data_IF_313497867814
#
_entry.id   IF_313497867814
#
_cell.length_a   1.000
_cell.length_b   1.000
_cell.length_c   1.000
_cell.angle_alpha   90.00
_cell.angle_beta   90.00
_cell.angle_gamma   90.00
#
_symmetry.space_group_name_H-M   'P 1'
#
loop_
_entity.id
_entity.type
_entity.pdbx_description
1 polymer ?
#
# COMPACT_ATOMS: atom_id res chain seq x y z
N UNK A 1 0.98 -19.27 -14.81
CA UNK A 1 1.09 -17.75 -14.87
C UNK A 1 2.14 -17.06 -14.37
N UNK A 2 3.24 -16.64 -15.32
CA UNK A 2 4.13 -16.00 -14.67
C UNK A 2 3.82 -14.82 -13.72
N UNK A 3 4.47 -14.85 -12.36
CA UNK A 3 4.21 -13.68 -11.74
C UNK A 3 5.40 -12.99 -10.97
N UNK A 4 5.67 -11.75 -11.11
CA UNK A 4 6.79 -11.09 -11.18
C UNK A 4 6.58 -10.06 -10.02
N UNK A 5 7.43 -9.26 -9.21
CA UNK A 5 7.51 -8.50 -8.45
C UNK A 5 8.63 -7.43 -8.84
N UNK A 6 8.39 -6.35 -8.72
CA UNK A 6 9.40 -5.11 -9.47
C UNK A 6 9.11 -3.61 -8.80
N UNK A 7 10.01 -2.63 -9.06
CA UNK A 7 9.62 -1.32 -8.48
C UNK A 7 8.94 -0.99 -9.73
N UNK A 8 7.63 -0.18 -9.63
CA UNK A 8 7.22 0.03 -10.87
C UNK A 8 7.79 1.43 -11.57
N UNK A 9 7.85 1.59 -12.64
CA UNK A 9 8.50 2.59 -13.33
C UNK A 9 7.51 3.96 -13.62
N UNK A 10 8.34 5.04 -13.57
CA UNK A 10 7.28 6.32 -13.91
C UNK A 10 6.58 6.19 -14.89
N UNK A 11 6.73 5.44 -16.02
CA UNK A 11 5.65 5.23 -17.08
C UNK A 11 4.56 4.35 -16.91
N UNK A 12 4.70 3.28 -15.91
CA UNK A 12 3.47 2.60 -15.24
C UNK A 12 2.71 3.44 -14.28
N UNK A 13 3.32 4.79 -13.70
CA UNK A 13 2.32 5.20 -12.54
C UNK A 13 0.95 5.34 -12.63
N UNK A 14 0.33 5.70 -13.67
CA UNK A 14 -1.03 6.18 -14.11
C UNK A 14 -1.75 4.82 -13.59
N UNK A 15 -1.06 3.72 -14.48
CA UNK A 15 -1.54 2.41 -14.57
C UNK A 15 -2.15 2.40 -13.05
N UNK A 16 -0.56 2.04 -12.15
CA UNK A 16 -0.81 1.83 -11.25
C UNK A 16 -1.86 2.62 -9.98
N UNK A 17 -2.00 4.21 -10.66
CA UNK A 17 -2.92 4.63 -9.93
C UNK A 17 -4.59 4.60 -10.20
N UNK A 18 -5.09 3.76 -11.08
CA UNK A 18 -5.91 3.48 -11.78
C UNK A 18 -6.00 1.81 -10.91
N UNK A 19 -4.99 0.97 -10.32
CA UNK A 19 -5.38 -0.07 -9.52
C UNK A 19 -5.69 0.76 -8.62
N UNK A 20 -5.51 1.17 -8.07
CA UNK A 20 -5.24 2.04 -6.42
C UNK A 20 -7.06 2.17 -6.21
N UNK A 21 -7.21 3.40 -7.24
CA UNK A 21 -8.73 3.94 -6.99
C UNK A 21 -9.44 3.23 -7.52
N UNK A 22 -9.28 2.29 -8.49
CA UNK A 22 -10.43 0.94 -8.24
C UNK A 22 -10.89 0.05 -7.25
N UNK A 23 -9.44 -0.55 -6.57
CA UNK A 23 -9.26 -1.27 -5.80
C UNK A 23 -9.86 -0.83 -4.32
N UNK A 24 -9.32 0.71 -4.03
CA UNK A 24 -9.92 1.60 -3.19
C UNK A 24 -11.19 1.56 -3.22
N UNK A 25 -12.13 1.68 -3.92
CA UNK A 25 -13.65 2.12 -4.62
C UNK A 25 -14.31 0.92 -4.14
N UNK A 26 -13.92 -0.36 -4.26
CA UNK A 26 -14.49 -1.47 -4.40
C UNK A 26 -14.22 -2.38 -2.65
N UNK A 27 -13.65 -1.58 -1.74
CA UNK A 27 -12.87 -2.43 -0.78
C UNK A 27 -13.31 -1.29 0.38
N UNK A 28 -12.51 -0.39 0.67
CA UNK A 28 -11.50 0.21 1.75
C UNK A 28 -12.72 1.78 1.63
N UNK A 29 -13.17 2.49 0.36
CA UNK A 29 -14.22 3.25 0.29
C UNK A 29 -15.63 3.15 0.79
N UNK A 30 -16.20 2.06 0.94
CA UNK A 30 -17.25 1.51 2.00
C UNK A 30 -17.04 2.36 3.27
N UNK A 31 -16.17 2.44 4.13
CA UNK A 31 -15.82 2.60 5.73
C UNK A 31 -15.70 4.27 5.65
N UNK A 32 -14.89 5.07 4.45
CA UNK A 32 -15.10 6.28 4.57
C UNK A 32 -16.22 7.15 4.38
N UNK A 33 -16.53 8.10 5.19
CA UNK A 33 -16.67 9.39 4.32
C UNK A 33 -17.34 10.02 3.15
N UNK A 34 -18.00 10.46 2.87
CA UNK A 34 -17.19 11.31 1.24
C UNK A 34 -16.47 12.30 1.50
N UNK A 35 -16.05 13.17 2.49
CA UNK A 35 -15.03 13.77 3.04
C UNK A 35 -13.57 12.47 2.66
N UNK A 36 -13.68 11.41 3.54
CA UNK A 36 -12.52 10.88 3.46
C UNK A 36 -12.00 10.26 1.76
N UNK A 37 -12.97 9.81 1.15
CA UNK A 37 -12.77 9.43 -0.17
C UNK A 37 -12.34 10.80 -0.81
N UNK A 38 -13.11 12.07 -0.88
CA UNK A 38 -12.12 13.23 -1.44
C UNK A 38 -10.92 13.05 -1.23
N UNK A 39 -10.78 13.06 0.35
CA UNK A 39 -9.31 13.15 0.77
C UNK A 39 -8.29 11.96 -0.10
N UNK A 40 -8.95 10.96 -0.06
CA UNK A 40 -8.04 10.00 -1.06
C UNK A 40 -7.21 10.29 -2.18
N UNK A 41 -8.96 10.91 -2.72
CA UNK A 41 -8.57 10.86 -4.42
C UNK A 41 -7.36 12.18 -4.57
N UNK A 42 -7.32 13.36 -3.20
CA UNK A 42 -7.01 14.48 -3.43
C UNK A 42 -5.33 13.68 -3.37
N UNK A 43 -4.86 12.90 -2.40
CA UNK A 43 -3.72 12.88 -1.90
C UNK A 43 -2.99 11.96 -2.68
N UNK A 44 -4.15 11.06 -3.85
CA UNK A 44 -3.11 10.04 -4.27
C UNK A 44 -3.29 10.75 -5.99
N UNK A 45 -3.51 11.65 -6.59
CA UNK A 45 -3.63 12.09 -7.82
C UNK A 45 -2.14 11.51 -8.70
N UNK A 46 -2.38 12.04 -9.46
CA UNK A 46 -1.12 11.32 -10.24
C UNK A 46 -0.04 12.53 -10.17
N UNK A 47 -0.19 13.92 -9.85
CA UNK A 47 0.87 14.33 -10.34
C UNK A 47 1.16 14.88 -9.05
N UNK A 48 1.06 14.36 -7.47
CA UNK A 48 0.81 14.33 -6.43
C UNK A 48 2.15 12.76 -6.15
N UNK A 49 1.69 11.82 -6.94
CA UNK A 49 2.65 10.92 -6.47
C UNK A 49 3.83 10.98 -7.77
N UNK A 50 3.36 11.26 -8.60
CA UNK A 50 4.77 11.86 -9.52
C UNK A 50 5.60 12.46 -9.13
N UNK A 51 5.42 13.65 -8.43
CA UNK A 51 6.67 14.34 -7.77
C UNK A 51 7.26 13.19 -6.35
N UNK A 52 5.97 12.78 -5.45
CA UNK A 52 6.77 11.96 -4.44
C UNK A 52 7.53 11.25 -4.91
N UNK A 53 7.38 10.24 -5.63
CA UNK A 53 8.39 9.43 -6.09
C UNK A 53 9.67 9.85 -6.89
N UNK A 54 9.02 11.24 -7.60
CA UNK A 54 10.42 11.76 -8.30
C UNK A 54 11.25 12.39 -7.30
N UNK A 55 10.72 12.99 -6.02
CA UNK A 55 11.64 13.68 -4.69
C UNK A 55 12.13 12.05 -4.14
N UNK A 56 11.92 11.06 -4.14
CA UNK A 56 12.18 9.93 -3.45
C UNK A 56 11.08 9.64 -2.12
N UNK A 57 10.61 10.57 -1.77
CA UNK A 57 9.33 10.29 -0.63
C UNK A 57 9.24 9.38 -0.59
N UNK A 58 8.78 8.59 -1.67
CA UNK A 58 7.89 7.49 -1.65
C UNK A 58 8.30 6.52 -2.58
N UNK A 59 8.58 4.91 -2.59
CA UNK A 59 8.92 4.09 -3.19
C UNK A 59 8.24 3.24 -3.63
N UNK A 60 7.74 2.75 -4.97
CA UNK A 60 6.23 2.18 -5.34
C UNK A 60 6.89 1.07 -6.33
N UNK A 61 6.04 -0.23 -5.61
CA UNK A 61 6.48 -1.77 -6.05
C UNK A 61 5.06 -2.17 -6.83
N UNK A 62 5.17 -3.11 -7.97
CA UNK A 62 4.41 -3.70 -8.71
C UNK A 62 4.41 -5.32 -8.95
N UNK A 63 2.99 -5.79 -8.34
CA UNK A 63 2.82 -7.06 -8.22
C UNK A 63 2.50 -7.54 -9.89
N UNK A 64 2.80 -8.49 -10.90
CA UNK A 64 2.96 -8.46 -12.27
C UNK A 64 2.08 -9.88 -12.05
N UNK A 65 1.19 -10.71 -13.33
CA UNK A 65 0.86 -11.44 -13.61
C UNK A 65 0.50 -11.45 -15.39
N UNK A 66 1.36 -12.33 -15.90
CA UNK A 66 1.59 -12.21 -17.28
C UNK A 66 1.57 -10.98 -17.94
N UNK A 67 2.58 -10.00 -17.36
CA UNK A 67 3.07 -8.66 -17.72
C UNK A 67 1.83 -7.51 -17.29
N UNK A 68 0.46 -8.10 -16.90
CA UNK A 68 -0.70 -7.40 -16.50
C UNK A 68 -0.33 -7.03 -14.51
N UNK A 69 -0.29 -5.74 -14.42
CA UNK A 69 -0.41 -5.35 -13.35
C UNK A 69 -1.62 -5.34 -12.60
N UNK A 70 -0.76 -6.35 -11.12
CA UNK A 70 -2.28 -6.89 -10.11
C UNK A 70 -2.15 -5.98 -8.80
N UNK A 71 -0.92 -5.36 -8.64
CA UNK A 71 -1.06 -5.04 -7.05
C UNK A 71 0.16 -4.03 -6.93
N UNK A 72 -0.10 -2.94 -5.98
CA UNK A 72 0.86 -1.72 -5.92
C UNK A 72 1.30 -1.71 -4.08
N UNK A 73 2.15 -1.54 -4.10
CA UNK A 73 2.58 -1.09 -2.57
C UNK A 73 3.35 0.27 -2.72
N UNK A 74 3.17 0.71 -1.96
CA UNK A 74 3.88 2.26 -1.97
C UNK A 74 4.31 1.88 -0.28
N UNK A 75 5.58 2.31 -0.03
CA UNK A 75 6.21 2.57 1.30
C UNK A 75 7.15 4.21 1.28
N UNK A 76 6.20 4.88 2.21
CA UNK A 76 6.99 6.05 2.61
C UNK A 76 8.10 6.13 4.01
N UNK A 77 9.27 6.94 3.84
CA UNK A 77 10.45 6.99 4.53
C UNK A 77 10.31 6.56 6.32
N UNK A 78 10.67 6.02 6.94
CA UNK A 78 11.54 5.31 6.90
C UNK A 78 10.79 3.91 6.31
N UNK A 79 9.87 3.09 6.64
CA UNK A 79 9.30 1.93 6.43
C UNK A 79 7.72 2.00 7.14
N UNK A 80 6.94 2.28 6.13
CA UNK A 80 5.31 2.98 6.64
C UNK A 80 4.63 2.40 5.28
N UNK A 81 4.12 1.61 5.33
CA UNK A 81 3.03 1.41 4.20
C UNK A 81 1.78 1.96 3.79
N UNK A 82 2.26 3.22 2.96
CA UNK A 82 1.45 3.86 2.65
C UNK A 82 0.20 3.55 1.57
N UNK A 83 0.56 2.90 1.04
CA UNK A 83 -0.28 2.01 0.06
C UNK A 83 -0.30 0.79 -0.02
N UNK A 84 -1.22 -0.45 -0.18
CA UNK A 84 -1.32 -1.78 -0.33
C UNK A 84 -2.56 -2.23 -0.54
N UNK A 85 -2.21 -2.62 -2.60
CA UNK A 85 -3.64 -2.83 -2.92
C UNK A 85 -3.59 -3.76 -3.86
N UNK A 86 -4.66 -4.56 -3.94
CA UNK A 86 -4.34 -6.13 -5.03
C UNK A 86 -5.19 -5.97 -5.27
N UNK A 87 -5.61 -6.20 -6.62
CA UNK A 87 -7.08 -6.33 -7.47
C UNK A 87 -7.58 -7.41 -6.90
N UNK A 88 -9.31 -7.38 -6.71
CA UNK A 88 -10.02 -8.06 -6.22
C UNK A 88 -9.56 -9.65 -6.40
N UNK A 89 -10.19 -10.05 -7.77
CA UNK A 89 -9.97 -11.20 -8.35
C UNK A 89 -8.37 -11.43 -7.93
N UNK A 90 -7.47 -10.85 -7.95
CA UNK A 90 -5.98 -11.74 -7.19
C UNK A 90 -5.99 -11.51 -5.57
N UNK A 91 -7.15 -11.36 -4.51
CA UNK A 91 -7.10 -11.37 -3.30
C UNK A 91 -6.92 -12.32 -2.56
N UNK A 92 -6.39 -12.86 -1.71
CA UNK A 92 -6.54 -14.35 -1.23
C UNK A 92 -5.74 -15.37 -1.55
N UNK A 93 -4.51 -15.05 -2.65
CA UNK A 93 -3.70 -15.83 -3.55
C UNK A 93 -2.13 -15.63 -3.15
N UNK A 94 -2.15 -14.68 -2.03
CA UNK A 94 -0.63 -14.62 -1.30
C UNK A 94 0.28 -13.53 -1.88
N UNK A 95 -0.84 -12.75 -2.98
CA UNK A 95 0.07 -11.75 -3.76
C UNK A 95 0.19 -10.27 -3.20
N UNK A 96 -0.61 -9.97 -2.09
CA UNK A 96 -0.10 -8.72 -1.12
C UNK A 96 0.51 -8.93 -0.12
N UNK A 97 0.83 -9.74 0.55
CA UNK A 97 1.90 -10.54 1.46
C UNK A 97 3.38 -10.75 0.66
N UNK A 98 3.29 -11.14 -0.40
CA UNK A 98 4.79 -11.44 -1.27
C UNK A 98 5.39 -10.25 -1.42
N UNK A 99 4.10 -9.03 -2.34
CA UNK A 99 4.86 -8.12 -2.40
C UNK A 99 4.66 -7.14 -1.34
N UNK A 100 4.75 -7.22 -0.33
CA UNK A 100 4.86 -6.47 0.47
C UNK A 100 6.37 -7.06 1.33
N UNK A 101 6.19 -8.05 1.50
CA UNK A 101 7.98 -8.88 1.52
C UNK A 101 8.87 -7.88 0.96
N UNK A 102 8.61 -8.22 -0.30
CA UNK A 102 9.69 -7.74 -1.81
C UNK A 102 9.64 -6.32 -1.18
N UNK A 103 8.88 -5.63 -1.06
CA UNK A 103 8.78 -3.86 -0.77
C UNK A 103 9.92 -3.79 0.91
N UNK A 104 9.52 -4.45 1.77
CA UNK A 104 10.19 -4.02 2.84
C UNK A 104 11.80 -4.98 2.68
N UNK A 105 11.94 -5.68 2.13
CA UNK A 105 13.45 -6.36 1.85
C UNK A 105 14.18 -5.10 0.87
N UNK A 106 14.00 -4.15 0.13
CA UNK A 106 14.11 -3.64 -0.98
C UNK A 106 14.55 -2.01 0.02
N UNK A 107 13.51 -2.36 0.98
CA UNK A 107 14.03 -1.02 1.55
C UNK A 107 14.63 -0.88 2.58
N UNK A 108 14.60 -2.11 3.36
CA UNK A 108 15.90 -2.54 4.49
C UNK A 108 17.45 -2.49 3.53
N UNK A 109 17.38 -2.91 2.65
CA UNK A 109 18.98 -2.77 1.70
C UNK A 109 19.38 -1.40 1.53
N UNK A 110 18.23 -0.31 1.70
CA UNK A 110 18.79 0.81 1.28
C UNK A 110 19.03 1.81 2.86
N UNK A 111 18.33 0.91 3.70
CA UNK A 111 18.33 1.80 5.08
C UNK A 111 18.31 0.59 5.90
N UNK A 112 19.40 0.26 6.65
CA UNK A 112 19.90 -1.06 7.39
C UNK A 112 19.09 -0.52 9.20
N UNK A 113 18.67 1.10 9.54
CA UNK A 113 18.51 0.91 10.38
C UNK A 113 17.38 1.24 10.87
N UNK A 114 16.16 1.01 10.15
CA UNK A 114 14.84 0.77 10.81
C UNK A 114 14.43 -0.49 11.25
N UNK A 115 13.54 -0.48 12.53
CA UNK A 115 13.90 -1.53 13.62
C UNK A 115 12.15 -1.97 13.12
N UNK A 116 11.11 -1.19 12.40
CA UNK A 116 9.52 -1.56 12.72
C UNK A 116 8.88 -1.20 10.94
N UNK A 117 8.30 -1.86 10.94
CA UNK A 117 7.47 -1.57 9.59
C UNK A 117 6.31 -0.97 10.28
N UNK A 118 5.45 0.26 9.92
CA UNK A 118 4.19 0.74 10.13
C UNK A 118 2.96 0.84 8.86
N UNK A 119 2.07 0.98 9.60
CA UNK A 119 1.01 1.22 8.48
C UNK A 119 -0.66 1.47 9.36
N UNK A 120 -1.47 2.43 8.53
CA UNK A 120 -2.33 2.72 9.32
C UNK A 120 -3.93 1.83 8.59
N UNK A 121 -4.06 0.78 8.77
CA UNK A 121 -4.71 -0.23 7.79
C UNK A 121 -6.36 0.32 8.01
N UNK A 122 -6.79 -0.01 6.89
CA UNK A 122 -8.27 0.58 6.86
C UNK A 122 -9.23 -0.79 7.85
N UNK A 123 -10.17 -0.67 8.35
CA UNK A 123 -10.78 -1.60 8.79
C UNK A 123 -11.29 -3.16 8.15
N UNK A 124 -10.90 -2.96 6.29
CA UNK A 124 -11.44 -4.17 5.58
C UNK A 124 -9.64 -4.40 5.57
N UNK A 125 -8.71 -3.96 6.19
CA UNK A 125 -7.02 -5.00 5.71
C UNK A 125 -6.54 -4.92 7.19
N UNK A 126 -7.21 -4.77 8.00
CA UNK A 126 -6.89 -5.59 9.34
C UNK A 126 -6.42 -7.01 9.83
N UNK A 127 -7.68 -7.87 9.57
CA UNK A 127 -6.91 -8.79 9.52
C UNK A 127 -5.97 -9.25 8.47
N UNK A 128 -5.60 -8.67 7.45
CA UNK A 128 -4.71 -8.94 6.68
C UNK A 128 -3.52 -9.41 7.14
N UNK A 129 -3.48 -7.37 8.07
CA UNK A 129 -2.30 -7.56 9.04
C UNK A 129 -1.89 -8.22 9.92
N UNK A 130 -2.55 -8.22 10.41
CA UNK A 130 -3.09 -9.23 11.57
C UNK A 130 -2.14 -10.56 11.29
N UNK A 131 -2.88 -11.57 10.07
CA UNK A 131 -2.33 -13.07 9.59
C UNK A 131 -0.49 -12.54 9.53
N UNK A 132 -0.06 -11.60 9.07
CA UNK A 132 1.44 -11.37 8.40
C UNK A 132 2.25 -10.85 9.67
N UNK A 133 1.51 -10.47 10.96
CA UNK A 133 2.60 -10.34 11.91
C UNK A 133 2.44 -9.32 12.90
N UNK A 134 1.17 -8.28 12.07
CA UNK A 134 1.26 -6.79 12.43
C UNK A 134 0.51 -6.51 13.91
N UNK A 135 0.94 -5.94 14.55
CA UNK A 135 -0.16 -5.79 15.92
C UNK A 135 -0.75 -4.39 15.74
N UNK A 136 -2.11 -3.84 16.33
CA UNK A 136 -2.41 -2.50 16.67
C UNK A 136 -1.50 -2.18 17.29
N UNK A 137 -1.49 -0.64 17.42
CA UNK A 137 -0.23 0.09 18.12
C UNK A 137 -2.00 0.99 19.11
N UNK A 138 -2.89 1.02 19.05
CA UNK A 138 -3.90 1.74 19.82
C UNK A 138 -5.31 1.32 19.00
N UNK A 139 -6.63 1.80 19.59
CA UNK A 139 -7.86 2.15 18.52
C UNK A 139 -8.12 2.57 17.41
N UNK A 140 -9.04 1.53 16.62
CA UNK A 140 -9.55 2.43 15.61
C UNK A 140 -9.60 3.97 15.42
N UNK A 141 -9.18 4.67 14.28
CA UNK A 141 -9.08 6.08 14.70
C UNK A 141 -10.06 6.50 13.63
N UNK A 142 -10.40 8.17 13.22
CA UNK A 142 -11.16 8.33 11.83
C UNK A 142 -10.53 9.73 12.03
N UNK A 143 -9.52 9.50 10.85
CA UNK A 143 -9.09 11.64 10.08
C UNK A 143 -9.35 11.77 9.36
N UNK A 144 -9.85 12.93 9.13
CA UNK A 144 -10.18 13.19 7.47
C UNK A 144 -11.28 12.57 6.95
N UNK A 145 -12.26 11.75 7.70
CA UNK A 145 -13.31 10.53 6.76
C UNK A 145 -12.65 9.47 6.72
N UNK A 146 -11.47 9.69 7.24
CA UNK A 146 -10.80 8.02 6.54
C UNK A 146 -10.75 6.88 8.08
N UNK A 147 -11.39 5.69 8.06
CA UNK A 147 -11.30 5.18 9.38
C UNK A 147 -10.31 4.33 9.09
N UNK A 148 -9.16 4.40 10.19
CA UNK A 148 -7.80 3.15 10.23
C UNK A 148 -7.52 2.96 11.57
N UNK A 149 -6.84 1.93 11.61
CA UNK A 149 -6.30 1.71 13.04
C UNK A 149 -4.72 1.38 12.59
N UNK A 150 -3.60 2.37 13.35
CA UNK A 150 -2.40 1.93 13.24
C UNK A 150 -2.15 0.63 13.85
N UNK A 151 -1.07 -0.33 12.84
CA UNK A 151 -0.34 -1.15 13.52
C UNK A 151 0.77 -1.26 13.29
N UNK A 152 1.77 -2.06 13.89
CA UNK A 152 3.15 -2.40 13.54
C UNK A 152 3.54 -3.58 13.31
N UNK A 153 4.90 -3.89 12.81
CA UNK A 153 5.71 -5.07 12.89
C UNK A 153 6.57 -5.10 12.97
N UNK A 154 7.91 -5.86 13.40
CA UNK A 154 8.97 -5.30 13.47
C UNK A 154 9.68 -5.58 12.67
N UNK A 155 10.04 -5.34 12.06
CA UNK A 155 11.67 -5.04 10.56
C UNK A 155 12.58 -6.11 10.67
N UNK A 156 12.42 -7.26 11.05
CA UNK A 156 13.44 -8.18 10.80
C UNK A 156 14.11 -8.52 9.56
#
# INVERSE_FOLDING_TARGET
>A
MKKEIKPIPSSELMDAMDLVWTVFSDTAAKDCTEEGKEEFWQSTDFEHMLQRTGDGDYRIWGAYADDELIGVCVLREPCHIDMLFVETEAQKKGVGSSLLKRAVMDARRADETFTRVTVNAFPSAVGFFEKIGFKAMGEQRTEDGIPYTPMEAKGE
#
